data_IF_301659732167
#
_entry.id   IF_301659732167
#
_cell.length_a   1.000
_cell.length_b   1.000
_cell.length_c   1.000
_cell.angle_alpha   90.00
_cell.angle_beta   90.00
_cell.angle_gamma   90.00
#
_symmetry.space_group_name_H-M   'P 1'
#
loop_
_entity.id
_entity.type
_entity.pdbx_description
1 polymer ?
#
# COMPACT_ATOMS: atom_id res chain seq x y z
N UNK A 1 31.36 -4.43 66.56
CA UNK A 1 31.33 -4.80 65.37
C UNK A 1 32.50 -5.99 64.91
N UNK A 2 32.44 -7.06 64.94
CA UNK A 2 33.01 -7.98 64.23
C UNK A 2 33.89 -8.63 63.21
N UNK A 3 35.22 -8.09 63.12
CA UNK A 3 35.69 -7.94 61.46
C UNK A 3 35.68 -9.64 61.16
N UNK A 4 35.08 -10.47 61.61
CA UNK A 4 35.61 -11.58 60.82
C UNK A 4 34.50 -11.92 60.42
N UNK A 5 33.52 -11.25 59.65
CA UNK A 5 32.29 -11.51 58.69
C UNK A 5 32.73 -11.21 57.44
N UNK A 6 33.77 -9.65 57.65
CA UNK A 6 34.44 -8.98 56.46
C UNK A 6 35.14 -9.93 56.13
N UNK A 7 36.15 -10.53 56.51
CA UNK A 7 37.30 -11.14 56.49
C UNK A 7 37.00 -12.42 55.75
N UNK A 8 36.04 -13.22 56.23
CA UNK A 8 35.15 -13.86 55.62
C UNK A 8 34.43 -14.11 54.48
N UNK A 9 33.93 -12.74 53.92
CA UNK A 9 33.70 -11.98 52.43
C UNK A 9 34.52 -11.84 52.05
N UNK A 10 35.81 -11.68 52.18
CA UNK A 10 37.01 -11.56 51.19
C UNK A 10 37.37 -12.71 50.27
N UNK A 11 37.73 -13.90 52.00
CA UNK A 11 38.31 -14.95 51.00
C UNK A 11 37.06 -16.12 50.36
N UNK A 12 35.90 -16.19 50.85
CA UNK A 12 34.84 -16.36 49.81
C UNK A 12 34.98 -15.48 48.57
N UNK A 13 34.95 -14.25 48.03
CA UNK A 13 35.25 -13.62 47.06
C UNK A 13 36.50 -14.04 46.34
N UNK A 14 37.43 -14.21 46.61
CA UNK A 14 39.00 -14.64 46.25
C UNK A 14 38.57 -16.18 45.97
N UNK A 15 37.56 -17.42 47.23
CA UNK A 15 38.11 -18.45 46.45
C UNK A 15 36.89 -18.80 45.25
N UNK A 16 35.46 -18.08 45.29
CA UNK A 16 35.00 -18.23 43.84
C UNK A 16 34.76 -17.58 42.64
N UNK A 17 36.49 -17.04 42.83
CA UNK A 17 36.52 -15.97 41.85
C UNK A 17 35.61 -14.67 41.33
N UNK A 18 34.79 -14.11 42.75
CA UNK A 18 33.75 -13.37 42.37
C UNK A 18 34.12 -11.77 42.80
N UNK A 19 34.01 -10.95 41.72
CA UNK A 19 34.51 -9.61 42.27
C UNK A 19 33.57 -8.50 43.25
N UNK A 20 33.59 -7.93 43.73
CA UNK A 20 32.70 -6.93 44.60
C UNK A 20 32.04 -5.92 43.51
N UNK A 21 30.78 -5.55 44.14
CA UNK A 21 30.50 -4.55 42.98
C UNK A 21 30.56 -3.07 44.00
N UNK A 22 30.72 -2.32 43.03
CA UNK A 22 31.18 -0.95 43.42
C UNK A 22 30.79 0.33 42.51
N UNK A 23 31.08 1.56 42.81
CA UNK A 23 30.51 2.54 42.06
C UNK A 23 30.72 2.77 40.69
N UNK A 24 32.19 2.19 40.26
CA UNK A 24 32.39 2.28 38.85
C UNK A 24 31.62 1.75 38.27
N UNK A 25 31.08 0.10 38.67
CA UNK A 25 30.23 -1.13 37.46
C UNK A 25 29.11 -0.03 38.12
N UNK A 26 28.68 0.31 38.56
CA UNK A 26 27.23 1.12 39.14
C UNK A 26 27.35 2.06 37.51
N UNK A 27 28.32 2.68 37.52
CA UNK A 27 28.30 3.60 36.02
C UNK A 27 28.07 2.97 34.89
N UNK A 28 28.98 1.98 34.84
CA UNK A 28 29.21 0.44 33.32
C UNK A 28 27.89 -0.08 33.32
N UNK A 29 26.83 -0.35 34.35
CA UNK A 29 25.76 -0.71 34.52
C UNK A 29 24.60 0.43 33.73
N UNK A 30 24.76 1.84 34.40
CA UNK A 30 23.83 2.67 33.75
C UNK A 30 24.12 3.13 32.14
N UNK A 31 25.73 2.75 31.51
CA UNK A 31 25.75 2.92 30.25
C UNK A 31 25.24 1.56 29.43
N UNK A 32 25.19 0.69 30.11
CA UNK A 32 24.80 -0.51 29.44
C UNK A 32 22.99 -0.50 29.55
N UNK A 33 22.67 0.01 30.51
CA UNK A 33 20.97 -0.02 30.68
C UNK A 33 21.01 1.05 29.46
N UNK A 34 20.92 2.00 29.66
CA UNK A 34 21.15 3.30 28.27
C UNK A 34 21.27 2.88 26.84
N UNK A 35 22.32 1.72 26.52
CA UNK A 35 22.16 1.58 25.26
C UNK A 35 21.20 0.20 24.94
N UNK A 36 20.67 -0.38 26.18
CA UNK A 36 19.57 -1.64 26.06
C UNK A 36 18.10 -0.69 25.82
N UNK A 37 17.93 0.28 26.52
CA UNK A 37 16.78 1.00 26.33
C UNK A 37 16.33 1.58 25.56
N UNK A 38 17.28 1.43 24.35
CA UNK A 38 17.00 1.75 22.78
C UNK A 38 16.16 1.13 22.09
N UNK A 39 16.80 -0.57 22.25
CA UNK A 39 15.89 -1.51 21.78
C UNK A 39 14.49 -2.37 22.64
N UNK A 40 14.65 -2.38 24.05
CA UNK A 40 14.24 -2.75 24.60
C UNK A 40 12.94 -1.88 25.17
N UNK A 41 11.74 -2.70 25.25
CA UNK A 41 10.40 -1.99 26.20
C UNK A 41 10.35 -1.95 27.35
N UNK A 42 10.04 -3.36 27.68
CA UNK A 42 10.26 -3.49 29.00
C UNK A 42 11.26 -3.54 29.76
N UNK A 43 10.48 -3.42 31.44
CA UNK A 43 11.59 -2.64 32.50
C UNK A 43 12.75 -4.01 32.58
N UNK A 44 11.81 -4.85 32.72
CA UNK A 44 12.07 -6.46 32.95
C UNK A 44 12.96 -6.60 31.73
N UNK A 45 13.19 -7.03 30.73
CA UNK A 45 14.06 -7.21 29.86
C UNK A 45 15.53 -6.36 30.26
N UNK A 46 15.30 -5.62 29.92
CA UNK A 46 16.77 -4.13 30.25
C UNK A 46 17.44 -4.70 31.54
N UNK A 47 16.58 -5.32 32.83
CA UNK A 47 16.80 -5.73 34.10
C UNK A 47 17.77 -6.89 34.05
N UNK A 48 17.17 -7.97 33.35
CA UNK A 48 17.63 -9.11 32.84
C UNK A 48 19.04 -8.97 31.82
N UNK A 49 19.33 -8.33 31.48
CA UNK A 49 20.58 -7.78 30.76
C UNK A 49 21.71 -7.60 31.91
N UNK A 50 21.09 -6.58 32.62
CA UNK A 50 22.02 -6.09 33.76
C UNK A 50 22.13 -7.11 34.26
N UNK A 51 21.44 -7.96 35.21
CA UNK A 51 21.87 -9.59 35.84
C UNK A 51 22.81 -10.47 34.61
N UNK A 52 22.56 -10.55 33.72
CA UNK A 52 23.51 -11.35 32.68
C UNK A 52 24.67 -10.84 32.58
N UNK A 53 25.02 -9.76 32.32
CA UNK A 53 26.04 -9.36 32.41
C UNK A 53 27.36 -9.31 33.71
N UNK A 54 26.47 -8.92 34.93
CA UNK A 54 26.57 -8.99 35.72
C UNK A 54 27.61 -10.67 36.45
N UNK A 55 26.67 -11.29 35.74
CA UNK A 55 26.60 -13.03 35.60
C UNK A 55 28.18 -13.39 35.41
N UNK A 56 28.23 -12.64 33.51
CA UNK A 56 29.15 -12.90 32.96
C UNK A 56 30.11 -12.15 33.32
N UNK A 57 30.60 -11.28 33.69
CA UNK A 57 31.73 -10.62 34.63
C UNK A 57 32.13 -11.18 35.73
N UNK A 58 31.30 -11.97 36.38
CA UNK A 58 31.76 -12.50 37.65
C UNK A 58 31.59 -11.40 38.85
N UNK A 59 30.21 -10.68 38.55
CA UNK A 59 30.05 -9.42 39.95
C UNK A 59 29.09 -10.29 40.95
N UNK A 60 29.32 -10.08 42.44
CA UNK A 60 27.99 -9.44 43.08
C UNK A 60 27.23 -9.34 42.65
N UNK A 61 25.79 -9.70 42.78
CA UNK A 61 24.63 -9.09 42.09
C UNK A 61 24.32 -7.62 43.49
N UNK A 62 24.34 -6.72 42.98
CA UNK A 62 23.81 -5.67 44.04
C UNK A 62 22.40 -5.72 44.35
N UNK A 63 21.35 -5.12 45.07
CA UNK A 63 20.23 -5.24 45.87
C UNK A 63 19.34 -4.93 44.40
N UNK A 64 18.58 -5.69 44.40
CA UNK A 64 17.68 -5.57 42.78
C UNK A 64 17.15 -4.24 42.43
N UNK A 65 16.65 -3.45 44.17
CA UNK A 65 15.79 -2.00 43.76
C UNK A 65 17.37 -1.11 42.82
N UNK A 66 18.34 -1.52 43.05
CA UNK A 66 19.58 -0.82 42.66
C UNK A 66 19.19 -0.75 41.13
N UNK A 67 19.07 -2.01 40.61
CA UNK A 67 18.71 -2.53 39.09
C UNK A 67 17.98 -1.89 38.67
N UNK A 68 16.66 -1.83 39.38
CA UNK A 68 14.79 -1.47 39.03
C UNK A 68 15.58 0.29 38.75
N UNK A 69 15.90 0.45 39.97
CA UNK A 69 16.24 2.22 39.66
C UNK A 69 17.19 2.43 37.97
N UNK A 70 18.34 2.13 38.39
CA UNK A 70 19.44 2.04 36.72
C UNK A 70 18.39 1.82 35.51
N UNK A 71 17.53 0.63 35.34
CA UNK A 71 17.14 0.70 34.10
C UNK A 71 15.23 1.19 34.21
N UNK A 72 14.94 2.09 35.29
CA UNK A 72 14.06 3.00 35.22
C UNK A 72 14.62 4.27 34.57
N UNK A 73 15.60 4.70 35.51
CA UNK A 73 16.40 5.97 34.76
C UNK A 73 16.87 6.13 33.63
N UNK A 74 17.14 4.69 33.00
CA UNK A 74 17.94 4.48 31.32
C UNK A 74 16.88 4.37 30.50
N UNK A 75 15.08 4.38 31.16
CA UNK A 75 14.24 4.16 30.06
C UNK A 75 13.75 5.36 30.32
N UNK A 76 13.53 6.05 31.36
CA UNK A 76 12.89 7.59 31.19
C UNK A 76 13.42 8.63 30.57
N UNK A 77 14.87 9.08 30.40
CA UNK A 77 15.88 9.25 30.00
C UNK A 77 16.06 9.06 28.38
N UNK A 78 15.84 7.88 27.84
CA UNK A 78 15.62 7.79 26.57
C UNK A 78 14.13 8.16 25.89
N UNK A 79 13.26 8.13 27.17
CA UNK A 79 11.77 8.75 26.48
C UNK A 79 11.92 9.97 26.27
N UNK A 80 12.82 10.94 27.71
CA UNK A 80 12.33 11.93 27.47
C UNK A 80 13.71 12.56 26.29
N UNK A 81 14.47 12.04 25.95
CA UNK A 81 15.43 11.82 24.60
C UNK A 81 14.17 12.24 23.59
N UNK A 82 13.51 10.91 23.21
CA UNK A 82 12.96 11.21 21.98
C UNK A 82 11.77 12.08 21.86
N UNK A 83 11.06 12.43 23.36
CA UNK A 83 9.58 13.47 23.63
C UNK A 83 10.99 14.70 22.79
N UNK A 84 11.65 15.14 23.13
CA UNK A 84 12.67 16.81 23.53
C UNK A 84 12.90 16.46 21.98
N UNK A 85 13.40 15.65 21.22
CA UNK A 85 13.68 15.41 20.15
C UNK A 85 12.58 15.90 18.70
N UNK A 86 11.43 15.17 19.40
CA UNK A 86 10.71 15.54 18.54
C UNK A 86 9.54 17.01 18.85
N UNK A 87 9.89 17.60 20.09
CA UNK A 87 9.25 18.72 20.10
C UNK A 87 10.48 19.53 19.87
N UNK A 88 11.68 19.62 19.70
CA UNK A 88 12.37 20.69 19.34
C UNK A 88 12.28 20.98 18.21
N UNK A 89 11.60 20.41 17.54
CA UNK A 89 11.58 19.87 16.00
C UNK A 89 9.80 20.94 15.56
N UNK A 90 9.46 21.12 16.56
CA UNK A 90 7.97 22.11 16.42
C UNK A 90 8.45 23.21 16.43
N UNK A 91 7.62 24.17 15.21
CA UNK A 91 7.48 25.90 15.32
C UNK A 91 6.21 25.54 15.96
N UNK A 92 6.26 27.17 16.20
CA UNK A 92 4.84 27.63 16.87
C UNK A 92 3.72 27.30 16.37
N UNK A 93 3.46 27.58 14.89
CA UNK A 93 2.54 26.68 14.25
C UNK A 93 1.55 25.58 13.96
N UNK A 94 2.65 24.91 14.25
CA UNK A 94 2.38 23.34 14.57
C UNK A 94 2.30 22.92 16.37
N UNK A 95 2.52 23.68 16.96
CA UNK A 95 2.22 23.79 18.45
C UNK A 95 0.29 24.15 18.46
N UNK A 96 0.53 25.03 17.83
CA UNK A 96 -0.82 25.78 18.04
C UNK A 96 -1.88 24.71 17.71
N UNK A 97 -1.71 24.34 16.48
CA UNK A 97 -2.25 23.51 15.47
C UNK A 97 -2.83 21.91 16.30
N UNK A 98 -1.97 21.43 16.94
CA UNK A 98 -2.08 20.63 18.14
C UNK A 98 -2.57 21.27 18.99
N UNK A 99 -2.37 21.88 19.75
CA UNK A 99 -3.47 22.42 21.04
C UNK A 99 -5.05 22.97 20.78
N UNK A 100 -4.77 23.09 19.34
CA UNK A 100 -5.98 23.33 18.57
C UNK A 100 -7.24 22.17 18.55
N UNK A 101 -6.15 20.62 18.62
CA UNK A 101 -6.63 19.35 18.42
C UNK A 101 -7.82 19.18 19.69
N UNK A 102 -6.87 19.58 20.77
CA UNK A 102 -7.13 19.11 22.58
C UNK A 102 -8.78 20.03 22.80
N UNK A 103 -9.35 21.20 21.77
CA UNK A 103 -9.91 21.87 22.58
C UNK A 103 -11.05 21.00 22.09
N UNK A 104 -12.39 21.03 23.29
CA UNK A 104 -13.85 21.04 22.92
C UNK A 104 -14.18 21.46 21.98
N UNK A 105 -15.32 21.50 21.05
CA UNK A 105 -15.99 22.21 20.55
C UNK A 105 -17.33 21.59 20.26
N UNK A 106 -18.44 21.93 20.82
CA UNK A 106 -19.61 21.51 20.32
C UNK A 106 -19.68 20.16 21.06
N UNK A 107 -18.50 19.97 22.43
CA UNK A 107 -19.16 18.26 22.64
C UNK A 107 -17.91 17.38 22.41
N UNK A 108 -17.19 17.96 21.15
CA UNK A 108 -16.76 16.94 20.73
C UNK A 108 -15.20 17.85 20.50
N UNK A 109 -14.31 16.92 20.50
CA UNK A 109 -12.43 17.43 20.26
C UNK A 109 -11.89 16.97 18.99
N UNK A 110 -11.32 17.60 18.34
CA UNK A 110 -10.10 17.10 16.83
C UNK A 110 -9.89 15.86 17.29
N UNK A 111 -9.12 16.16 18.29
CA UNK A 111 -8.75 14.42 19.16
C UNK A 111 -9.63 13.30 19.31
N UNK A 112 -10.59 13.60 19.50
CA UNK A 112 -12.04 12.33 19.12
C UNK A 112 -11.94 12.14 17.80
N UNK A 113 -12.13 13.35 16.69
CA UNK A 113 -12.40 13.03 15.51
C UNK A 113 -11.49 12.18 14.95
N UNK A 114 -10.22 12.86 15.33
CA UNK A 114 -9.00 11.71 14.91
C UNK A 114 -9.07 10.46 15.52
N UNK A 115 -9.59 9.77 16.38
CA UNK A 115 -9.58 8.65 17.21
C UNK A 115 -10.57 7.92 15.70
N UNK A 116 -11.39 8.74 15.58
CA UNK A 116 -12.26 7.89 14.41
C UNK A 116 -12.09 7.25 13.09
N UNK A 117 -12.06 5.87 13.72
CA UNK A 117 -11.39 5.19 12.22
C UNK A 117 -12.72 5.81 11.08
N UNK A 118 -12.78 6.45 9.97
CA UNK A 118 -14.06 6.58 9.29
C UNK A 118 -13.98 5.34 8.31
N UNK A 119 -15.40 4.88 9.10
CA UNK A 119 -15.92 3.40 9.00
C UNK A 119 -15.87 3.27 7.65
N UNK A 120 -15.44 2.23 6.32
CA UNK A 120 -15.32 2.10 5.47
C UNK A 120 -16.47 2.37 4.47
N UNK A 121 -16.10 3.49 3.69
CA UNK A 121 -17.48 4.07 3.37
C UNK A 121 -18.45 3.25 2.06
N UNK A 122 -19.85 2.44 2.84
CA UNK A 122 -20.39 2.55 1.41
C UNK A 122 -20.33 3.23 -0.02
N UNK A 123 -20.51 3.24 -0.82
CA UNK A 123 -20.35 3.76 -2.24
C UNK A 123 -20.96 5.61 -2.12
N UNK A 124 -21.93 5.64 -1.12
CA UNK A 124 -22.33 7.32 -0.48
C UNK A 124 -21.69 7.73 0.60
N UNK A 125 -20.34 7.28 1.20
CA UNK A 125 -19.77 8.04 2.06
C UNK A 125 -18.57 8.61 2.34
N UNK A 126 -17.81 8.05 0.67
CA UNK A 126 -16.63 8.49 0.41
C UNK A 126 -16.03 9.13 -0.05
N UNK A 127 -17.26 10.72 0.03
CA UNK A 127 -16.39 11.89 -0.37
C UNK A 127 -16.29 12.55 1.08
N UNK A 128 -17.02 11.91 2.09
CA UNK A 128 -16.76 11.97 3.52
C UNK A 128 -15.55 11.36 3.77
N UNK A 129 -15.51 10.53 3.71
CA UNK A 129 -14.16 9.74 4.32
C UNK A 129 -12.55 10.76 3.62
N UNK A 130 -12.65 10.79 2.01
CA UNK A 130 -11.46 11.73 1.43
C UNK A 130 -11.41 12.99 2.02
N UNK A 131 -12.57 13.50 2.62
CA UNK A 131 -12.65 14.90 3.23
C UNK A 131 -11.94 14.80 4.92
N UNK A 132 -12.14 13.63 5.38
CA UNK A 132 -11.59 13.18 6.55
C UNK A 132 -9.94 13.10 6.60
N UNK A 133 -9.51 12.27 5.49
CA UNK A 133 -7.95 11.81 5.47
C UNK A 133 -7.82 13.46 4.64
N UNK A 134 -8.02 14.48 3.88
CA UNK A 134 -7.55 15.71 3.25
C UNK A 134 -7.36 16.08 4.92
N UNK A 135 -8.04 16.87 5.86
CA UNK A 135 -7.87 17.06 6.86
C UNK A 135 -6.67 16.25 7.69
N UNK A 136 -6.43 14.98 7.95
CA UNK A 136 -5.47 14.40 8.81
C UNK A 136 -4.35 14.90 7.54
N UNK A 137 -4.23 14.97 6.69
CA UNK A 137 -2.97 15.67 5.49
C UNK A 137 -2.66 16.71 5.98
N UNK A 138 -3.38 17.99 6.41
CA UNK A 138 -3.30 19.25 6.78
C UNK A 138 -2.72 19.03 8.01
N UNK A 139 -3.21 18.66 9.06
CA UNK A 139 -2.69 18.31 9.96
C UNK A 139 -1.37 17.99 10.11
N UNK A 140 -0.98 16.99 9.18
CA UNK A 140 0.30 16.22 9.16
C UNK A 140 1.56 17.25 8.77
N UNK A 141 0.88 17.98 8.03
CA UNK A 141 1.68 19.15 7.14
C UNK A 141 2.95 19.78 7.87
N UNK A 142 3.77 19.96 7.27
CA UNK A 142 5.17 20.01 8.22
C UNK A 142 5.86 19.30 9.34
N UNK A 143 4.49 18.32 10.17
CA UNK A 143 5.33 17.62 11.36
C UNK A 143 6.99 16.54 10.79
N UNK A 144 7.91 17.08 11.58
CA UNK A 144 8.93 16.38 11.94
C UNK A 144 8.90 14.77 11.37
N UNK A 145 10.03 14.17 10.89
CA UNK A 145 10.09 12.87 10.60
C UNK A 145 10.32 12.58 12.30
N UNK A 146 10.03 11.32 12.38
CA UNK A 146 10.50 10.06 13.24
C UNK A 146 11.80 10.09 13.85
N UNK A 147 12.78 10.96 14.83
CA UNK A 147 13.88 10.59 15.13
C UNK A 147 14.77 9.17 14.79
N UNK A 148 15.94 9.02 14.48
CA UNK A 148 16.34 8.24 13.93
C UNK A 148 16.47 6.90 15.37
N UNK A 149 16.78 8.00 16.54
CA UNK A 149 16.35 7.27 17.76
C UNK A 149 15.23 6.42 18.52
N UNK A 150 14.23 6.60 17.64
CA UNK A 150 12.73 5.76 18.20
C UNK A 150 12.76 4.53 17.11
N UNK A 151 12.84 3.76 17.97
CA UNK A 151 12.71 2.24 17.09
C UNK A 151 11.11 2.21 17.07
N UNK A 152 10.93 1.54 15.49
CA UNK A 152 9.86 0.99 15.13
C UNK A 152 8.83 0.17 16.24
N UNK A 153 9.43 -0.33 17.20
CA UNK A 153 8.51 -1.05 18.22
C UNK A 153 8.03 -0.15 19.38
N UNK A 154 9.05 0.56 19.67
CA UNK A 154 8.56 1.49 20.51
C UNK A 154 7.67 2.48 20.15
N UNK A 155 7.66 3.00 19.10
CA UNK A 155 7.00 4.08 18.07
C UNK A 155 5.36 3.51 18.31
N UNK A 156 5.01 2.01 17.67
CA UNK A 156 4.15 1.58 17.81
C UNK A 156 3.41 1.57 19.47
N UNK A 157 4.23 1.41 20.70
CA UNK A 157 4.02 1.71 21.87
C UNK A 157 3.51 2.92 21.82
N UNK A 158 4.40 4.18 21.84
CA UNK A 158 3.78 4.99 22.43
C UNK A 158 2.41 5.78 21.26
N UNK A 159 2.29 5.16 20.06
CA UNK A 159 1.49 5.38 19.33
C UNK A 159 -0.04 4.74 20.04
N UNK A 160 -0.09 3.42 20.35
CA UNK A 160 -0.96 2.82 20.93
C UNK A 160 -1.56 3.37 22.59
N UNK A 161 0.23 3.79 23.70
CA UNK A 161 -0.66 4.40 24.34
C UNK A 161 -1.71 6.36 24.07
N UNK A 162 -0.76 6.52 23.01
CA UNK A 162 -1.45 8.08 22.80
C UNK A 162 -2.96 7.85 22.18
N UNK A 163 -4.02 6.45 21.25
CA UNK A 163 -4.82 6.41 21.42
C UNK A 163 -6.13 6.17 22.76
N UNK A 164 -4.91 5.54 23.27
CA UNK A 164 -5.96 5.28 24.61
C UNK A 164 -6.58 6.53 25.32
N UNK A 165 -5.47 7.54 25.16
CA UNK A 165 -5.63 8.81 26.24
C UNK A 165 -6.64 9.54 25.98
N UNK A 166 -7.75 10.36 26.75
CA UNK A 166 -8.49 10.94 26.20
C UNK A 166 -7.41 12.53 26.56
N UNK A 167 -8.61 13.32 25.79
CA UNK A 167 -8.13 14.93 26.04
C UNK A 167 -7.44 15.73 27.59
N UNK A 168 -8.50 15.14 28.38
CA UNK A 168 -8.04 15.35 29.81
C UNK A 168 -7.01 14.87 30.31
N UNK A 169 -6.59 13.53 29.95
CA UNK A 169 -5.69 12.86 30.65
C UNK A 169 -4.32 13.04 29.65
N UNK A 170 -4.26 13.22 28.38
CA UNK A 170 -3.40 14.40 27.26
C UNK A 170 -3.07 15.52 28.20
N UNK A 171 -3.91 16.75 28.74
CA UNK A 171 -3.29 17.60 29.59
C UNK A 171 -2.70 17.86 30.72
N UNK A 172 -3.14 16.37 31.68
CA UNK A 172 -2.26 16.27 32.32
C UNK A 172 -0.92 15.90 32.30
N UNK A 173 -0.62 15.08 31.02
CA UNK A 173 1.07 14.70 30.93
C UNK A 173 1.91 15.89 30.54
N UNK A 174 2.96 15.97 30.99
CA UNK A 174 3.95 17.13 31.06
C UNK A 174 3.72 17.22 29.29
N UNK A 175 4.17 18.45 29.14
CA UNK A 175 4.12 19.21 27.81
C UNK A 175 4.97 18.40 26.87
N UNK A 176 6.09 18.13 26.56
CA UNK A 176 7.09 17.32 25.67
C UNK A 176 6.46 16.38 25.59
N UNK A 177 5.86 14.80 26.39
CA UNK A 177 5.10 13.77 25.90
C UNK A 177 3.80 13.81 25.27
N UNK A 178 3.58 15.26 25.39
CA UNK A 178 2.03 15.23 25.14
C UNK A 178 2.47 15.39 23.87
N UNK A 179 2.87 17.01 22.99
CA UNK A 179 3.07 16.89 22.09
C UNK A 179 3.61 15.73 21.48
N UNK A 180 4.84 15.06 21.79
CA UNK A 180 5.09 13.71 21.37
C UNK A 180 4.31 12.65 20.87
N UNK A 181 3.30 12.25 21.89
CA UNK A 181 2.46 11.78 21.44
C UNK A 181 1.31 12.04 20.36
N UNK A 182 1.00 13.06 20.20
CA UNK A 182 -0.12 13.61 19.48
C UNK A 182 0.88 13.98 18.30
N UNK A 183 1.88 14.27 18.09
CA UNK A 183 2.67 14.22 16.97
C UNK A 183 2.91 12.15 15.98
N UNK A 184 3.09 11.23 16.83
CA UNK A 184 2.81 10.57 16.55
C UNK A 184 2.17 10.06 16.12
N UNK A 185 0.86 9.99 16.68
CA UNK A 185 -0.72 9.40 16.76
C UNK A 185 -1.29 10.27 15.44
N UNK A 186 -1.09 11.69 15.22
CA UNK A 186 -1.72 11.88 14.03
C UNK A 186 -0.80 11.62 12.28
N UNK A 187 0.52 11.51 12.69
CA UNK A 187 1.56 10.56 11.92
C UNK A 187 0.54 8.86 11.48
N UNK A 188 0.93 8.51 12.64
CA UNK A 188 0.04 7.13 12.54
C UNK A 188 -1.23 7.10 11.50
N UNK A 189 -2.15 8.04 12.21
CA UNK A 189 -3.60 7.72 11.11
C UNK A 189 -3.69 8.74 9.80
N UNK A 190 -2.37 8.97 9.69
CA UNK A 190 -2.00 9.56 8.21
C UNK A 190 -1.85 8.37 7.35
N UNK A 191 -0.96 7.63 8.35
CA UNK A 191 -0.39 6.20 7.28
C UNK A 191 -1.82 4.98 7.07
N UNK A 192 -2.54 5.01 8.29
CA UNK A 192 -3.47 4.12 7.91
C UNK A 192 -4.40 4.48 7.43
N UNK A 193 -5.22 5.84 7.44
CA UNK A 193 -5.90 6.39 6.23
C UNK A 193 -5.10 6.30 4.88
N UNK A 194 -3.96 6.09 4.60
CA UNK A 194 -3.63 6.13 3.19
C UNK A 194 -3.40 4.64 2.88
N UNK A 195 -3.41 3.51 3.79
CA UNK A 195 -3.40 1.96 3.69
C UNK A 195 -5.34 1.96 3.15
N UNK A 196 -6.04 2.59 3.77
CA UNK A 196 -7.58 2.20 3.61
C UNK A 196 -7.65 3.06 2.16
N UNK A 197 -7.59 3.80 1.92
CA UNK A 197 -7.60 4.51 0.34
C UNK A 197 -7.19 3.43 -0.37
N UNK A 198 -5.54 2.89 -0.41
CA UNK A 198 -4.93 2.37 -1.22
C UNK A 198 -5.73 0.70 -1.14
N UNK A 199 -6.38 0.19 -0.32
CA UNK A 199 -7.14 -0.92 -0.22
C UNK A 199 -8.59 -0.90 -0.94
N UNK A 200 -8.91 0.32 -0.89
CA UNK A 200 -10.43 0.83 -1.37
C UNK A 200 -9.90 1.01 -3.30
N UNK A 201 -8.95 1.47 -3.51
CA UNK A 201 -8.70 1.50 -5.20
C UNK A 201 -8.17 0.10 -5.48
N UNK A 202 -7.58 -0.54 -4.56
CA UNK A 202 -7.09 -1.70 -5.39
C UNK A 202 -8.75 -2.60 -5.50
N UNK A 203 -9.82 -2.75 -4.79
CA UNK A 203 -10.84 -3.78 -4.45
C UNK A 203 -11.11 -2.88 -5.42
N UNK A 204 -11.71 -1.61 -5.84
CA UNK A 204 -12.78 -1.09 -6.66
C UNK A 204 -12.04 -1.58 -8.38
N UNK A 205 -10.64 -1.58 -8.37
CA UNK A 205 -10.09 -1.76 -9.58
C UNK A 205 -10.02 -3.47 -10.09
N UNK A 206 -9.80 -4.11 -8.98
CA UNK A 206 -10.12 -5.78 -8.96
C UNK A 206 -12.27 -6.36 -8.82
N UNK A 207 -12.50 -5.50 -8.73
CA UNK A 207 -14.28 -5.70 -8.41
C UNK A 207 -14.59 -5.09 -10.34
N UNK A 208 -14.08 -4.23 -10.95
CA UNK A 208 -14.07 -4.07 -12.07
C UNK A 208 -13.53 -5.42 -13.11
N UNK A 209 -12.49 -5.77 -13.01
CA UNK A 209 -12.21 -7.06 -13.63
C UNK A 209 -13.13 -7.77 -13.34
N UNK A 210 -13.15 -8.08 -12.31
CA UNK A 210 -14.14 -9.46 -11.72
C UNK A 210 -16.32 -9.27 -12.55
N UNK A 211 -16.35 -8.29 -12.00
CA UNK A 211 -17.49 -8.22 -13.02
C UNK A 211 -17.50 -8.12 -14.65
N UNK A 212 -16.05 -7.82 -15.28
CA UNK A 212 -15.99 -8.10 -16.65
C UNK A 212 -15.91 -9.60 -17.42
N UNK A 213 -14.85 -10.12 -16.15
CA UNK A 213 -14.78 -11.50 -16.29
C UNK A 213 -16.27 -12.38 -16.63
N UNK A 214 -17.03 -12.10 -15.17
CA UNK A 214 -18.61 -12.92 -14.98
C UNK A 214 -19.36 -12.88 -16.30
N UNK A 215 -19.01 -11.37 -16.86
CA UNK A 215 -19.97 -10.23 -18.12
C UNK A 215 -19.50 -11.36 -19.03
N UNK A 216 -17.95 -11.23 -19.36
CA UNK A 216 -17.84 -12.08 -20.57
C UNK A 216 -18.68 -13.79 -20.52
N UNK A 217 -18.40 -14.20 -19.41
CA UNK A 217 -18.57 -15.58 -19.59
C UNK A 217 -19.77 -15.76 -20.01
N UNK A 218 -20.89 -15.20 -19.50
CA UNK A 218 -22.68 -14.92 -19.69
C UNK A 218 -22.61 -14.72 -20.77
N UNK A 219 -21.88 -13.47 -21.41
CA UNK A 219 -21.65 -12.95 -22.76
C UNK A 219 -21.63 -14.20 -24.03
N UNK A 220 -20.54 -14.80 -23.43
CA UNK A 220 -20.58 -16.42 -24.40
C UNK A 220 -21.34 -17.41 -24.14
N UNK A 221 -22.32 -17.82 -23.03
CA UNK A 221 -23.31 -18.44 -23.20
C UNK A 221 -24.51 -17.78 -24.06
N UNK A 222 -24.99 -16.50 -23.81
CA UNK A 222 -25.69 -16.43 -24.47
C UNK A 222 -26.22 -16.18 -26.00
N UNK A 223 -24.19 -16.15 -26.74
CA UNK A 223 -24.09 -16.01 -27.89
C UNK A 223 -23.56 -17.48 -28.42
N UNK A 224 -23.78 -18.25 -27.34
CA UNK A 224 -23.24 -19.94 -28.14
C UNK A 224 -24.43 -20.01 -29.62
N UNK A 225 -25.18 -20.03 -29.40
CA UNK A 225 -26.12 -20.48 -30.44
C UNK A 225 -26.03 -19.84 -31.47
N UNK A 226 -26.01 -18.61 -31.51
CA UNK A 226 -25.15 -17.88 -32.52
C UNK A 226 -23.85 -18.31 -32.86
N UNK A 227 -22.68 -18.98 -32.53
CA UNK A 227 -21.53 -19.38 -32.84
C UNK A 227 -21.67 -21.22 -32.94
N UNK A 228 -22.76 -21.46 -32.90
CA UNK A 228 -23.52 -23.44 -33.28
C UNK A 228 -23.80 -22.62 -34.67
N UNK A 229 -24.60 -21.66 -35.30
CA UNK A 229 -25.51 -21.54 -36.31
C UNK A 229 -24.32 -21.09 -37.17
N UNK A 230 -23.21 -20.25 -36.73
CA UNK A 230 -21.99 -19.70 -37.85
C UNK A 230 -21.31 -21.20 -38.22
N UNK A 231 -21.14 -22.19 -37.53
CA UNK A 231 -20.23 -23.34 -37.74
C UNK A 231 -21.08 -24.31 -38.71
N UNK A 232 -23.11 -24.26 -38.08
CA UNK A 232 -23.24 -24.80 -39.25
C UNK A 232 -23.50 -24.25 -40.45
N UNK A 233 -23.51 -23.15 -40.73
CA UNK A 233 -23.37 -22.74 -42.10
C UNK A 233 -21.73 -22.76 -42.79
N UNK A 234 -21.09 -22.79 -41.86
CA UNK A 234 -19.13 -23.11 -42.29
C UNK A 234 -19.74 -24.52 -42.88
N UNK A 235 -20.03 -25.72 -42.12
CA UNK A 235 -19.94 -26.99 -42.27
C UNK A 235 -20.58 -27.30 -43.51
N UNK A 236 -22.30 -26.28 -44.06
CA UNK A 236 -23.11 -26.86 -45.27
C UNK A 236 -22.21 -26.25 -46.32
N UNK A 237 -21.41 -24.98 -46.12
CA UNK A 237 -20.38 -24.80 -47.38
C UNK A 237 -19.38 -26.16 -47.59
N UNK A 238 -18.42 -26.43 -46.47
CA UNK A 238 -17.56 -27.25 -47.04
C UNK A 238 -18.08 -28.93 -47.73
N UNK A 239 -19.56 -29.15 -46.88
CA UNK A 239 -20.51 -30.24 -47.44
C UNK A 239 -20.82 -30.10 -49.16
N UNK A 240 -21.08 -28.69 -49.42
CA UNK A 240 -21.59 -28.65 -50.74
C UNK A 240 -19.84 -28.21 -51.64
N UNK A 241 -18.78 -28.20 -51.10
CA UNK A 241 -17.66 -28.44 -51.79
C UNK A 241 -17.25 -29.72 -51.93
N UNK A 242 -17.32 -30.11 -51.04
CA UNK A 242 -17.08 -31.67 -50.98
C UNK A 242 -17.74 -32.69 -51.64
N UNK A 243 -19.06 -32.38 -51.99
CA UNK A 243 -19.95 -33.25 -52.83
C UNK A 243 -19.88 -33.14 -54.53
N UNK A 244 -19.06 -34.30 -54.99
CA UNK A 244 -18.60 -34.40 -55.92
C UNK A 244 -19.70 -34.65 -57.22
N UNK A 245 -21.27 -34.64 -56.73
CA UNK A 245 -22.67 -34.62 -57.51
C UNK A 245 -23.33 -33.56 -57.46
N UNK A 246 -22.37 -32.07 -57.07
CA UNK A 246 -22.96 -30.81 -57.37
C UNK A 246 -21.97 -30.77 -58.48
N UNK A 247 -22.29 -30.21 -59.48
CA UNK A 247 -21.48 -29.41 -60.91
C UNK A 247 -21.21 -28.16 -60.36
N UNK A 248 -19.33 -28.45 -60.89
CA UNK A 248 -19.31 -26.85 -60.61
C UNK A 248 -20.02 -25.31 -61.17
N UNK A 249 -20.72 -25.10 -62.04
CA UNK A 249 -21.72 -24.13 -62.20
C UNK A 249 -22.34 -24.04 -61.17
N UNK A 250 -23.11 -25.03 -60.32
CA UNK A 250 -24.29 -24.79 -59.46
C UNK A 250 -23.70 -24.32 -58.10
N UNK A 251 -22.35 -25.05 -57.49
CA UNK A 251 -21.54 -24.81 -56.12
C UNK A 251 -21.64 -23.30 -55.79
N UNK A 252 -21.59 -22.46 -56.77
CA UNK A 252 -21.10 -21.33 -56.06
C UNK A 252 -23.03 -20.75 -55.57
N UNK A 253 -24.24 -20.76 -56.47
CA UNK A 253 -25.21 -20.48 -55.89
C UNK A 253 -25.74 -20.90 -54.63
N UNK A 254 -25.61 -21.95 -54.59
CA UNK A 254 -25.84 -22.86 -53.15
C UNK A 254 -24.93 -22.86 -52.48
N UNK A 255 -23.69 -21.92 -52.04
CA UNK A 255 -22.73 -21.61 -51.19
C UNK A 255 -23.70 -20.45 -50.85
N UNK A 256 -23.71 -19.50 -51.34
CA UNK A 256 -24.73 -18.59 -51.20
C UNK A 256 -26.26 -18.41 -50.42
N UNK A 257 -26.58 -19.54 -51.13
CA UNK A 257 -27.70 -19.69 -50.22
C UNK A 257 -27.81 -19.97 -48.62
N UNK A 258 -26.40 -21.14 -48.47
CA UNK A 258 -25.95 -21.88 -47.60
C UNK A 258 -25.70 -20.52 -46.61
N UNK A 259 -24.87 -19.37 -46.97
CA UNK A 259 -24.00 -18.63 -46.06
C UNK A 259 -25.06 -17.31 -45.62
N UNK A 260 -26.49 -17.18 -46.20
CA UNK A 260 -27.70 -16.31 -45.94
C UNK A 260 -26.71 -14.75 -46.41
N UNK A 261 -26.94 -14.18 -46.14
CA UNK A 261 -26.55 -12.68 -45.96
C UNK A 261 -25.04 -12.30 -45.61
N UNK A 262 -24.25 -12.73 -46.46
CA UNK A 262 -22.82 -12.27 -46.49
C UNK A 262 -22.40 -11.58 -45.48
N UNK A 263 -23.26 -9.77 -45.67
CA UNK A 263 -22.99 -8.64 -44.54
C UNK A 263 -22.81 -9.26 -42.82
N UNK A 264 -24.09 -9.96 -43.12
CA UNK A 264 -24.82 -10.09 -41.90
C UNK A 264 -23.61 -11.49 -41.06
N UNK A 265 -23.45 -12.22 -41.65
CA UNK A 265 -22.38 -13.45 -41.63
C UNK A 265 -20.91 -12.85 -41.36
N UNK A 266 -20.84 -11.64 -41.85
CA UNK A 266 -19.28 -11.37 -41.84
C UNK A 266 -19.42 -10.56 -40.54
N UNK A 267 -20.59 -9.84 -40.26
CA UNK A 267 -20.57 -8.86 -38.56
C UNK A 267 -20.42 -9.85 -37.45
N UNK A 268 -21.46 -11.15 -37.63
CA UNK A 268 -21.31 -12.21 -36.59
C UNK A 268 -20.27 -12.74 -36.27
N UNK A 269 -19.12 -12.84 -37.45
CA UNK A 269 -18.03 -13.09 -37.44
C UNK A 269 -16.96 -12.24 -36.69
N UNK A 270 -17.38 -10.61 -36.83
CA UNK A 270 -16.26 -9.81 -36.53
C UNK A 270 -16.54 -9.72 -35.03
N UNK A 271 -17.92 -9.30 -34.65
CA UNK A 271 -18.46 -9.22 -33.20
C UNK A 271 -17.48 -10.49 -32.35
N UNK A 272 -18.00 -11.71 -33.22
CA UNK A 272 -17.42 -12.92 -32.25
C UNK A 272 -16.04 -12.55 -32.09
N UNK A 273 -14.59 -12.24 -33.22
CA UNK A 273 -13.33 -12.06 -32.99
C UNK A 273 -12.89 -10.93 -32.35
N UNK A 274 -14.03 -10.32 -31.89
CA UNK A 274 -13.75 -8.85 -30.93
C UNK A 274 -13.95 -9.58 -29.97
N UNK A 275 -14.44 -10.22 -29.80
CA UNK A 275 -15.20 -10.90 -28.10
C UNK A 275 -14.30 -12.15 -27.87
N UNK A 276 -13.37 -12.71 -28.78
CA UNK A 276 -13.42 -14.41 -29.12
C UNK A 276 -11.88 -14.24 -28.00
N UNK A 277 -11.84 -15.30 -27.07
CA UNK A 277 -11.06 -15.99 -25.98
C UNK A 277 -11.35 -15.08 -24.59
N UNK A 278 -10.52 -14.91 -23.87
CA UNK A 278 -10.37 -13.66 -22.28
C UNK A 278 -10.20 -12.66 -22.65
N UNK A 279 -10.84 -11.44 -23.58
CA UNK A 279 -10.66 -10.34 -23.54
C UNK A 279 -12.01 -9.39 -22.94
N UNK A 280 -12.04 -9.43 -21.74
CA UNK A 280 -13.27 -9.07 -21.06
C UNK A 280 -13.15 -7.43 -20.75
N UNK A 281 -12.17 -6.84 -21.50
CA UNK A 281 -11.75 -5.37 -20.84
C UNK A 281 -12.72 -4.49 -21.32
N UNK A 282 -13.57 -5.06 -22.31
CA UNK A 282 -14.71 -3.99 -22.79
C UNK A 282 -15.95 -3.89 -21.88
N UNK A 283 -16.37 -4.92 -21.24
CA UNK A 283 -17.06 -4.81 -20.28
C UNK A 283 -16.62 -4.14 -18.88
N UNK A 284 -15.75 -4.09 -18.83
CA UNK A 284 -15.04 -3.06 -17.65
C UNK A 284 -15.66 -1.43 -17.95
N UNK A 285 -16.04 -1.51 -19.04
CA UNK A 285 -16.43 0.48 -19.20
C UNK A 285 -17.67 0.63 -18.30
N UNK A 286 -18.26 -0.40 -18.75
CA UNK A 286 -19.88 -0.10 -17.71
C UNK A 286 -19.22 0.17 -16.63
N UNK A 287 -19.11 -0.17 -15.52
CA UNK A 287 -19.26 -0.06 -14.07
C UNK A 287 -17.90 0.78 -14.32
N UNK A 288 -17.29 0.97 -14.94
CA UNK A 288 -15.81 2.16 -14.68
C UNK A 288 -16.63 3.75 -14.82
N UNK A 289 -17.34 4.09 -15.70
CA UNK A 289 -18.11 5.29 -15.95
C UNK A 289 -18.63 5.84 -14.29
N UNK A 290 -19.19 4.73 -13.42
CA UNK A 290 -19.21 5.44 -12.02
C UNK A 290 -18.61 5.32 -11.05
N UNK A 291 -17.37 4.40 -11.34
CA UNK A 291 -16.29 4.72 -10.36
C UNK A 291 -15.16 5.15 -10.72
N UNK A 292 -14.96 5.80 -11.75
CA UNK A 292 -13.78 6.59 -12.15
C UNK A 292 -13.62 7.96 -11.34
N UNK A 293 -14.46 8.71 -10.71
CA UNK A 293 -14.13 9.74 -10.05
C UNK A 293 -14.05 9.34 -8.89
N UNK A 294 -14.60 8.29 -8.35
CA UNK A 294 -13.42 7.78 -6.84
C UNK A 294 -12.03 7.12 -7.08
N UNK A 295 -11.87 6.37 -8.42
CA UNK A 295 -10.63 6.39 -8.74
C UNK A 295 -9.40 7.21 -8.91
N UNK A 296 -10.16 8.58 -9.69
CA UNK A 296 -8.99 9.52 -9.27
C UNK A 296 -8.89 10.33 -8.16
N UNK A 297 -10.01 10.17 -7.95
CA UNK A 297 -9.72 10.74 -5.98
C UNK A 297 -9.05 10.10 -4.92
N UNK A 298 -8.99 9.13 -5.23
CA UNK A 298 -7.90 7.87 -4.46
C UNK A 298 -6.53 8.78 -4.69
N UNK A 299 -5.91 8.54 -5.78
CA UNK A 299 -4.93 8.90 -6.50
C UNK A 299 -4.46 10.66 -6.24
N UNK A 300 -5.72 10.97 -6.14
CA UNK A 300 -5.18 12.63 -5.83
C UNK A 300 -4.62 12.75 -4.20
N UNK A 301 -5.35 11.57 -3.37
CA UNK A 301 -4.82 11.72 -1.86
C UNK A 301 -3.78 10.67 -1.73
N UNK A 302 -3.18 9.75 -2.59
CA UNK A 302 -2.03 8.93 -2.11
C UNK A 302 -0.46 9.62 -2.78
N UNK A 303 0.48 9.54 -2.04
CA UNK A 303 1.36 9.87 -2.55
C UNK A 303 2.01 8.64 -3.28
N UNK A 304 2.09 8.70 -4.69
CA UNK A 304 2.62 7.98 -5.31
C UNK A 304 3.73 7.20 -5.30
N UNK A 305 5.04 6.65 -5.04
CA UNK A 305 6.31 6.44 -5.69
C UNK A 305 6.94 5.28 -6.76
N UNK A 306 7.58 5.26 -7.43
CA UNK A 306 8.19 4.19 -7.91
C UNK A 306 9.19 3.50 -6.91
N UNK A 307 8.74 2.80 -6.84
CA UNK A 307 9.35 1.52 -5.71
C UNK A 307 10.95 0.87 -6.68
N UNK A 308 10.63 1.10 -8.20
CA UNK A 308 11.85 0.65 -8.93
C UNK A 308 12.38 2.04 -9.75
N UNK A 309 13.54 1.17 -10.41
CA UNK A 309 14.17 2.78 -11.48
C UNK A 309 13.01 2.83 -12.74
N UNK A 310 11.99 2.00 -12.45
CA UNK A 310 11.07 2.25 -14.01
C UNK A 310 9.93 2.97 -13.25
N UNK A 311 9.89 4.44 -13.76
CA UNK A 311 9.30 5.09 -13.81
C UNK A 311 7.93 5.17 -14.94
N UNK A 312 7.75 4.34 -15.50
CA UNK A 312 7.09 4.56 -16.73
C UNK A 312 5.73 4.49 -16.70
N UNK A 313 5.18 3.62 -15.22
CA UNK A 313 3.49 4.29 -15.15
C UNK A 313 3.36 5.14 -14.08
N UNK A 314 4.27 6.01 -13.60
CA UNK A 314 3.89 7.07 -13.03
C UNK A 314 4.18 8.12 -14.01
N UNK A 315 4.48 8.50 -15.10
CA UNK A 315 4.96 9.59 -16.20
C UNK A 315 3.57 9.24 -16.82
N UNK A 316 3.16 8.02 -17.24
CA UNK A 316 2.10 7.54 -17.75
C UNK A 316 0.82 8.29 -17.08
N UNK A 317 0.45 8.02 -15.69
CA UNK A 317 -0.26 8.54 -14.80
C UNK A 317 -0.35 10.00 -14.69
N UNK A 318 0.87 10.86 -14.43
CA UNK A 318 0.80 12.12 -14.51
C UNK A 318 0.48 12.79 -16.11
N UNK A 319 0.82 12.21 -17.16
CA UNK A 319 0.44 12.08 -18.24
C UNK A 319 -1.25 12.57 -18.40
N UNK A 320 -1.68 11.40 -17.80
CA UNK A 320 -3.36 10.98 -17.58
C UNK A 320 -4.34 12.21 -17.16
N UNK A 321 -3.10 12.48 -15.55
CA UNK A 321 -4.18 13.90 -15.18
C UNK A 321 -4.32 14.85 -15.90
N UNK A 322 -3.51 15.16 -16.63
CA UNK A 322 -3.79 16.42 -17.78
C UNK A 322 -5.06 16.16 -18.80
N UNK A 323 -5.61 15.13 -19.30
CA UNK A 323 -6.53 14.87 -19.69
C UNK A 323 -7.87 14.29 -18.99
N UNK A 324 -7.76 14.73 -17.87
CA UNK A 324 -9.11 14.03 -16.35
C UNK A 324 -10.25 14.70 -17.09
N UNK A 325 -10.38 15.70 -17.50
CA UNK A 325 -11.69 16.29 -17.66
C UNK A 325 -11.69 16.35 -19.33
N UNK A 326 -10.84 15.66 -19.87
CA UNK A 326 -10.88 15.46 -21.57
C UNK A 326 -12.62 14.47 -21.51
N UNK A 327 -13.63 15.21 -22.42
CA UNK A 327 -14.59 14.54 -23.16
C UNK A 327 -14.63 13.47 -24.18
N UNK A 328 -13.86 13.80 -24.47
CA UNK A 328 -13.39 12.74 -26.19
C UNK A 328 -12.70 11.39 -25.58
N UNK A 329 -13.63 10.79 -26.43
CA UNK A 329 -12.93 9.17 -26.19
C UNK A 329 -11.83 8.28 -26.89
N UNK A 330 -11.04 9.19 -27.79
CA UNK A 330 -10.09 9.33 -28.41
C UNK A 330 -9.11 10.21 -28.36
N UNK A 331 -7.58 10.08 -27.83
CA UNK A 331 -6.74 10.87 -27.97
C UNK A 331 -5.76 10.74 -29.47
N UNK A 332 -5.75 11.49 -29.65
CA UNK A 332 -4.03 12.11 -31.14
C UNK A 332 -3.22 11.94 -30.00
N UNK A 333 -2.60 10.79 -30.22
CA UNK A 333 -0.60 11.61 -29.88
C UNK A 333 -0.38 12.49 -30.46
N UNK A 334 0.65 13.49 -30.16
CA UNK A 334 1.59 14.12 -30.58
C UNK A 334 2.62 13.75 -30.35
N UNK A 335 3.74 13.96 -31.71
CA UNK A 335 5.07 13.76 -31.51
C UNK A 335 5.88 13.79 -30.21
N UNK A 336 5.51 14.75 -29.45
CA UNK A 336 6.01 15.18 -28.03
C UNK A 336 5.21 14.44 -27.14
N UNK A 337 3.84 13.60 -27.10
CA UNK A 337 3.15 12.68 -26.20
C UNK A 337 4.31 11.01 -26.64
N UNK A 338 4.40 10.60 -28.15
CA UNK A 338 5.27 9.76 -28.71
C UNK A 338 6.26 9.88 -27.76
N UNK A 339 6.96 10.50 -27.97
CA UNK A 339 8.38 10.67 -26.89
C UNK A 339 8.61 10.61 -25.64
N UNK A 340 7.90 10.59 -24.80
CA UNK A 340 7.72 11.18 -23.33
C UNK A 340 6.87 10.26 -22.68
N UNK A 341 5.86 9.75 -23.47
CA UNK A 341 4.99 8.82 -22.79
C UNK A 341 5.27 7.07 -23.05
N UNK A 342 5.66 6.37 -22.33
CA UNK A 342 6.52 5.20 -22.00
C UNK A 342 4.93 4.22 -21.98
N UNK A 343 4.68 2.82 -23.25
CA UNK A 343 3.84 2.49 -23.06
C UNK A 343 4.18 0.86 -23.32
N UNK A 344 5.51 0.59 -23.02
CA UNK A 344 6.64 -0.57 -22.96
C UNK A 344 5.97 -1.41 -21.56
N UNK A 345 5.47 -0.83 -20.61
CA UNK A 345 5.07 -1.14 -19.62
C UNK A 345 3.37 -2.02 -20.30
N UNK A 346 2.49 -1.60 -20.99
CA UNK A 346 1.49 -1.93 -21.37
C UNK A 346 1.13 -3.24 -21.64
N UNK A 347 0.30 -4.25 -21.17
CA UNK A 347 0.61 -5.59 -21.64
C UNK A 347 -0.41 -5.99 -22.83
N UNK A 348 0.28 -6.86 -23.86
CA UNK A 348 -0.22 -6.73 -25.55
C UNK A 348 -2.18 -7.17 -25.30
N UNK A 349 -2.66 -7.60 -24.05
CA UNK A 349 -4.14 -7.80 -23.51
C UNK A 349 -5.01 -6.21 -24.06
N UNK A 350 -3.95 -5.34 -23.47
CA UNK A 350 -4.54 -4.10 -22.92
C UNK A 350 -4.32 -2.66 -24.34
N UNK A 351 -2.76 -3.51 -24.68
CA UNK A 351 -2.63 -2.53 -26.09
C UNK A 351 -3.29 -2.87 -26.39
N UNK A 352 -3.89 -3.96 -27.31
CA UNK A 352 -5.12 -4.30 -28.84
C UNK A 352 -6.43 -3.14 -28.50
N UNK A 353 -6.70 -3.27 -26.93
CA UNK A 353 -8.18 -2.22 -26.41
C UNK A 353 -7.52 -1.01 -26.62
N UNK A 354 -6.13 -0.61 -26.04
CA UNK A 354 -5.71 0.80 -26.21
C UNK A 354 -5.75 1.56 -27.55
N UNK A 355 -5.17 0.54 -28.59
CA UNK A 355 -4.59 0.88 -29.80
C UNK A 355 -5.87 0.17 -30.29
N UNK A 356 -7.12 0.50 -30.92
CA UNK A 356 -7.73 -0.83 -31.98
C UNK A 356 -7.58 -0.60 -33.40
N UNK A 357 -7.08 0.30 -33.78
CA UNK A 357 -6.84 0.97 -35.04
C UNK A 357 -4.59 0.65 -35.13
N UNK A 358 -3.89 -0.12 -34.36
CA UNK A 358 -2.60 0.01 -34.67
C UNK A 358 -2.10 1.25 -33.70
N UNK A 359 -0.92 0.92 -32.85
CA UNK A 359 -0.07 2.07 -32.35
C UNK A 359 0.17 3.49 -33.95
N UNK A 360 0.28 2.57 -34.75
CA UNK A 360 0.53 3.39 -35.70
C UNK A 360 -0.45 5.03 -36.20
N UNK A 361 -1.73 4.55 -36.09
CA UNK A 361 -2.78 5.65 -35.76
C UNK A 361 -2.77 6.59 -35.17
N UNK A 362 -1.99 6.36 -34.16
CA UNK A 362 -1.68 7.50 -33.19
C UNK A 362 -3.09 7.70 -32.44
N UNK A 363 -3.82 6.77 -32.61
CA UNK A 363 -5.76 6.94 -31.44
C UNK A 363 -5.14 6.32 -30.59
N UNK A 364 -5.12 7.00 -29.15
CA UNK A 364 -5.24 6.20 -28.06
C UNK A 364 -6.67 6.48 -27.21
N UNK A 365 -7.37 5.13 -27.19
CA UNK A 365 -8.48 4.87 -26.44
C UNK A 365 -8.54 5.25 -24.78
N UNK A 366 -8.86 6.79 -24.73
CA UNK A 366 -8.50 7.04 -23.45
C UNK A 366 -8.93 6.28 -21.98
N UNK A 367 -10.29 5.89 -22.25
CA UNK A 367 -11.13 4.76 -20.81
C UNK A 367 -10.29 3.55 -20.69
N UNK A 368 -9.58 3.17 -21.69
CA UNK A 368 -9.01 1.49 -21.58
C UNK A 368 -7.29 1.69 -20.93
N UNK A 369 -7.10 2.70 -21.36
CA UNK A 369 -5.55 3.72 -20.81
C UNK A 369 -6.02 4.21 -19.53
N UNK A 370 -6.55 4.54 -19.36
CA UNK A 370 -6.88 4.75 -17.93
C UNK A 370 -7.03 3.61 -16.90
N UNK A 371 -7.80 2.67 -17.48
CA UNK A 371 -8.19 1.33 -17.22
C UNK A 371 -6.80 0.42 -16.58
N UNK A 372 -5.77 0.91 -17.66
CA UNK A 372 -4.84 -0.02 -18.01
C UNK A 372 -3.69 0.76 -16.96
N UNK A 373 -3.94 2.09 -16.65
CA UNK A 373 -3.10 2.41 -15.61
C UNK A 373 -3.47 2.53 -14.12
N UNK A 374 -4.78 2.35 -14.20
CA UNK A 374 -5.11 1.94 -12.75
C UNK A 374 -4.84 0.44 -12.29
N UNK A 375 -5.07 -0.34 -13.39
CA UNK A 375 -5.16 -2.15 -13.32
C UNK A 375 -3.39 -1.90 -13.05
N UNK A 376 -2.49 -1.23 -13.23
CA UNK A 376 -0.94 -1.75 -12.85
C UNK A 376 -0.76 -1.37 -11.73
N UNK A 377 -1.04 -0.01 -11.44
CA UNK A 377 -1.15 0.46 -9.45
C UNK A 377 -1.83 -0.67 -8.80
N UNK A 378 -2.87 -0.54 -9.16
CA UNK A 378 -3.81 -1.84 -8.30
C UNK A 378 -3.41 -3.16 -8.35
N UNK A 379 -1.93 -3.40 -8.70
CA UNK A 379 -1.37 -4.85 -9.11
C UNK A 379 -0.34 -4.53 -7.37
N UNK A 380 -0.73 -5.73 -6.22
CA UNK A 380 0.17 -5.07 -4.98
C UNK A 380 1.60 -5.89 -5.15
N UNK A 381 2.63 -4.76 -5.35
CA UNK A 381 3.93 -5.11 -5.25
C UNK A 381 4.03 -6.17 -4.18
N UNK A 382 4.91 -7.03 -4.64
CA UNK A 382 4.85 -8.44 -3.95
C UNK A 382 5.57 -8.36 -2.58
N UNK A 383 4.73 -8.24 -1.65
CA UNK A 383 5.33 -8.47 -0.45
C UNK A 383 6.06 -9.75 -0.26
N UNK A 384 7.14 -10.28 0.02
CA UNK A 384 7.95 -10.94 0.16
C UNK A 384 7.23 -13.17 -0.95
N UNK A 385 7.39 -12.98 -2.23
CA UNK A 385 8.28 -14.46 -2.13
C UNK A 385 9.12 -14.27 -2.26
N UNK A 386 9.61 -15.45 -1.03
CA UNK A 386 11.25 -15.93 -1.62
C UNK A 386 11.11 -16.84 -2.80
N UNK A 387 12.46 -16.30 -3.34
CA UNK A 387 12.49 -17.34 -4.39
C UNK A 387 13.28 -18.56 -3.84
N UNK A 388 12.22 -19.76 -3.83
CA UNK A 388 13.19 -20.93 -4.24
C UNK A 388 13.66 -21.14 -5.12
N UNK A 389 15.20 -21.58 -5.35
CA UNK A 389 15.96 -22.30 -6.82
C UNK A 389 15.10 -23.27 -6.91
N UNK A 390 14.96 -23.70 -8.33
CA UNK A 390 14.55 -24.63 -9.03
C UNK A 390 14.22 -24.28 -10.44
N UNK A 391 15.00 -24.90 -11.60
CA UNK A 391 15.37 -24.49 -13.34
C UNK A 391 14.60 -25.18 -13.95
N UNK A 392 13.94 -24.88 -15.43
CA UNK A 392 13.81 -24.05 -15.77
C UNK A 392 12.90 -24.42 -17.16
N UNK A 393 11.80 -23.48 -17.39
CA UNK A 393 11.34 -23.69 -18.05
C UNK A 393 10.64 -22.43 -19.16
N UNK A 394 11.15 -22.11 -20.46
CA UNK A 394 10.93 -21.26 -21.10
C UNK A 394 9.43 -20.55 -21.31
N UNK A 395 9.36 -19.42 -20.42
CA UNK A 395 8.33 -18.40 -21.40
C UNK A 395 8.65 -16.85 -20.79
N UNK A 396 9.11 -15.70 -21.20
CA UNK A 396 9.54 -14.51 -21.38
C UNK A 396 8.31 -13.94 -20.25
N UNK A 397 8.82 -13.53 -18.77
CA UNK A 397 7.91 -12.80 -17.86
C UNK A 397 8.70 -11.51 -18.41
N UNK A 398 8.21 -10.33 -18.99
CA UNK A 398 8.47 -9.55 -18.76
C UNK A 398 8.48 -8.30 -17.26
N UNK A 399 9.59 -7.79 -16.96
CA UNK A 399 9.41 -7.43 -15.79
C UNK A 399 8.13 -6.73 -15.46
N UNK A 400 7.24 -7.00 -14.38
CA UNK A 400 6.47 -6.03 -13.69
C UNK A 400 7.21 -4.80 -12.34
N UNK A 401 6.60 -3.90 -12.79
CA UNK A 401 7.06 -2.25 -11.96
C UNK A 401 6.42 -2.38 -10.75
N UNK A 402 6.45 -2.73 -9.65
CA UNK A 402 5.81 -2.32 -8.37
C UNK A 402 5.74 -1.06 -8.26
N UNK A 403 4.76 -0.24 -8.32
CA UNK A 403 4.45 0.90 -7.41
C UNK A 403 4.07 0.48 -5.76
N UNK A 404 5.19 1.28 -4.74
CA UNK A 404 4.76 1.48 -3.72
C UNK A 404 4.84 2.98 -3.63
N UNK A 405 3.49 2.51 -2.16
CA UNK A 405 3.21 3.45 -1.23
C UNK A 405 4.04 3.96 -0.55
N UNK A 406 4.90 5.17 -0.68
CA UNK A 406 5.71 6.10 -0.19
C UNK A 406 5.47 5.57 1.62
N UNK A 407 6.28 4.50 2.50
CA UNK A 407 6.32 4.89 3.35
C UNK A 407 7.14 6.36 3.82
N UNK A 408 6.73 6.75 4.45
CA UNK A 408 7.68 8.21 4.87
C UNK A 408 8.79 7.07 6.04
N UNK A 409 9.86 6.48 5.63
CA UNK A 409 11.36 6.15 5.42
C UNK A 409 12.09 6.73 5.64
N UNK A 410 12.88 7.88 6.01
CA UNK A 410 13.74 8.09 6.57
C UNK A 410 14.22 8.90 7.80
#
# INVERSE_FOLDING_TARGET
>A
MSGTRIRHQKLLRGWLDIRAFDASEAASLAELASAEARTKIELPDIINVLIEELVRRRYELPPLAMLQRIATQARNDHNEAIYGAITGALDSALVERIDALLVFKAGKSGWDDLKQEPKRPAARAIASFLKHINWIRTLAEGLPAPPSILSVSKRAQLVTEARALDVAELRSLKTAKRYALAVLFIQAQLQKALDDVAEIFIKVVRKLESYAKVRLQKYQLEHAGMLEGLVGQFRDVLQILQDEGVPEPKRLPKIREALGDPAEALAQCNEHIAYAGQFYLPFMLVPYRTQRSLLFQCLDVLPLQSSSQDRAVLVALAWLQGFRNAHREYLLLTDNDLANLPLDWLPEKWERAVFPHSRDSRMLHRRFFELGVFSQIGVPSGFGRKRTLAAPHNHRDKGFSPIVMAQSVT
#
